data_IF_425478736788
#
_entry.id   IF_425478736788
#
_cell.length_a   1.000
_cell.length_b   1.000
_cell.length_c   1.000
_cell.angle_alpha   90.00
_cell.angle_beta   90.00
_cell.angle_gamma   90.00
#
_symmetry.space_group_name_H-M   'P 1'
#
loop_
_entity.id
_entity.type
_entity.pdbx_description
1 polymer ?
#
# COMPACT_ATOMS: atom_id res chain seq x y z
N UNK A 1 -12.84 -0.11 6.88
CA UNK A 1 -12.58 1.60 6.74
C UNK A 1 -13.85 1.82 7.97
N UNK A 2 -13.50 2.68 8.82
CA UNK A 2 -14.35 2.76 10.20
C UNK A 2 -14.76 4.16 10.18
N UNK A 3 -15.57 4.73 8.79
CA UNK A 3 -16.25 5.68 8.51
C UNK A 3 -17.72 5.73 9.76
N UNK A 4 -17.93 7.05 9.85
CA UNK A 4 -19.07 7.51 10.33
C UNK A 4 -20.40 7.21 9.41
N UNK A 5 -21.17 6.25 9.58
CA UNK A 5 -22.30 5.70 9.30
C UNK A 5 -23.29 7.13 8.72
N UNK A 6 -23.62 7.66 10.24
CA UNK A 6 -24.47 8.63 10.01
C UNK A 6 -24.08 10.29 9.62
N UNK A 7 -22.67 9.95 8.88
CA UNK A 7 -22.30 11.48 8.65
C UNK A 7 -21.93 11.49 7.01
N UNK A 8 -22.32 12.40 5.88
CA UNK A 8 -21.84 12.48 4.77
C UNK A 8 -20.69 11.89 4.53
N UNK A 9 -19.95 11.90 3.06
CA UNK A 9 -18.55 12.45 2.48
C UNK A 9 -18.00 13.12 3.01
N UNK A 10 -18.36 13.84 3.03
CA UNK A 10 -18.25 15.93 3.35
C UNK A 10 -17.75 15.61 4.72
N UNK A 11 -18.92 15.62 5.13
CA UNK A 11 -19.29 15.66 6.74
C UNK A 11 -17.95 14.30 7.78
N UNK A 12 -17.54 13.16 7.05
CA UNK A 12 -16.74 12.69 7.22
C UNK A 12 -14.96 13.59 7.68
N UNK A 13 -15.09 13.86 6.24
CA UNK A 13 -14.07 14.40 6.05
C UNK A 13 -13.31 15.95 7.37
N UNK A 14 -14.57 16.43 7.38
CA UNK A 14 -14.80 17.64 8.08
C UNK A 14 -14.55 17.46 9.74
N UNK A 15 -14.70 16.05 10.06
CA UNK A 15 -15.02 16.07 11.26
C UNK A 15 -13.60 16.20 12.45
N UNK A 16 -12.53 15.78 11.85
CA UNK A 16 -11.11 16.06 12.84
C UNK A 16 -10.70 17.67 12.38
N UNK A 17 -11.24 18.62 11.86
CA UNK A 17 -11.55 20.28 11.97
C UNK A 17 -12.80 20.87 12.93
N UNK A 18 -13.43 19.99 13.24
CA UNK A 18 -13.96 20.09 14.54
C UNK A 18 -13.53 20.86 15.53
N UNK A 19 -13.87 21.94 16.47
CA UNK A 19 -13.20 22.84 17.66
C UNK A 19 -11.81 23.08 17.17
N UNK A 20 -10.83 23.15 15.80
CA UNK A 20 -9.88 23.65 15.18
C UNK A 20 -10.17 25.40 15.34
N UNK A 21 -9.16 26.00 15.02
CA UNK A 21 -8.98 27.38 14.45
C UNK A 21 -9.84 27.76 13.33
N UNK A 22 -9.81 27.14 12.33
CA UNK A 22 -10.50 27.43 11.25
C UNK A 22 -12.09 27.52 11.21
N UNK A 23 -12.13 28.59 10.62
CA UNK A 23 -13.65 29.01 9.77
C UNK A 23 -14.39 28.18 9.44
N UNK A 24 -15.86 28.31 9.31
CA UNK A 24 -16.78 26.97 8.03
C UNK A 24 -16.32 27.26 6.80
N UNK A 25 -15.77 28.37 6.23
CA UNK A 25 -15.61 28.35 5.20
C UNK A 25 -14.17 27.85 4.66
N UNK A 26 -13.23 28.19 5.73
CA UNK A 26 -11.88 27.62 5.54
C UNK A 26 -12.05 25.79 5.72
N UNK A 27 -13.19 25.73 6.38
CA UNK A 27 -13.13 23.94 6.22
C UNK A 27 -13.80 23.57 5.45
N UNK A 28 -14.58 24.27 4.80
CA UNK A 28 -15.40 24.03 3.25
C UNK A 28 -14.43 23.81 2.05
N UNK A 29 -13.54 25.20 2.15
CA UNK A 29 -12.46 24.90 1.07
C UNK A 29 -11.09 23.66 0.95
N UNK A 30 -10.83 23.48 2.96
CA UNK A 30 -10.03 22.72 2.93
C UNK A 30 -11.18 20.92 2.43
N UNK A 31 -11.77 21.05 2.99
CA UNK A 31 -12.43 19.42 2.82
C UNK A 31 -12.88 19.73 0.94
N UNK A 32 -13.09 20.43 0.02
CA UNK A 32 -13.26 20.19 -1.46
C UNK A 32 -11.99 20.30 -1.71
N UNK A 33 -11.36 20.80 -1.42
CA UNK A 33 -9.88 20.39 -1.66
C UNK A 33 -9.13 18.57 -1.79
N UNK A 34 -9.83 18.49 -0.60
CA UNK A 34 -9.48 16.89 -0.10
C UNK A 34 -9.91 16.39 -0.60
N UNK A 35 -11.29 16.46 -1.44
CA UNK A 35 -12.35 15.37 -2.13
C UNK A 35 -11.85 15.27 -3.18
N UNK A 36 -11.01 16.47 -4.16
CA UNK A 36 -10.57 17.03 -5.25
C UNK A 36 -8.96 16.05 -5.52
N UNK A 37 -8.40 15.91 -4.05
CA UNK A 37 -7.37 15.21 -4.20
C UNK A 37 -8.04 13.28 -3.83
N UNK A 38 -8.73 12.98 -3.72
CA UNK A 38 -9.06 11.88 -3.41
C UNK A 38 -9.90 11.20 -4.53
N UNK A 39 -10.43 12.32 -5.64
CA UNK A 39 -11.29 12.37 -6.61
C UNK A 39 -12.61 11.93 -6.70
N UNK A 40 -13.34 12.28 -5.32
CA UNK A 40 -14.68 12.15 -5.16
C UNK A 40 -15.72 13.10 -4.48
N UNK A 41 -15.18 14.33 -5.74
CA UNK A 41 -15.94 15.68 -5.33
C UNK A 41 -17.43 15.58 -5.34
N UNK A 42 -17.94 14.44 -6.17
CA UNK A 42 -19.72 14.25 -6.63
C UNK A 42 -19.97 13.46 -5.84
N UNK A 43 -19.13 12.75 -5.07
CA UNK A 43 -19.50 12.00 -3.79
C UNK A 43 -19.89 12.49 -2.45
N UNK A 44 -19.57 14.43 -2.53
CA UNK A 44 -19.03 14.86 -0.92
C UNK A 44 -20.73 14.53 -0.24
N UNK A 45 -21.84 14.24 -0.54
CA UNK A 45 -23.26 14.44 0.15
C UNK A 45 -23.66 12.84 -0.06
N UNK A 46 -22.75 11.65 -0.20
CA UNK A 46 -23.39 10.95 -0.15
C UNK A 46 -23.12 10.03 1.18
N UNK A 47 -23.59 9.13 1.90
CA UNK A 47 -23.19 8.31 2.70
C UNK A 47 -22.24 7.39 2.52
N UNK A 48 -21.00 6.33 3.36
CA UNK A 48 -20.61 5.36 3.55
C UNK A 48 -21.39 4.15 3.05
N UNK A 49 -22.32 4.20 3.21
CA UNK A 49 -23.43 3.08 2.64
C UNK A 49 -23.55 3.15 1.24
N UNK A 50 -23.37 4.11 0.60
CA UNK A 50 -23.55 4.12 -0.71
C UNK A 50 -22.18 3.88 -1.53
N UNK A 51 -21.48 3.58 -1.12
CA UNK A 51 -20.27 3.86 -1.53
C UNK A 51 -18.89 2.40 -1.61
N UNK A 52 -18.70 1.81 -2.40
CA UNK A 52 -17.74 0.81 -2.96
C UNK A 52 -16.21 0.97 -1.88
N UNK A 53 -15.88 -0.19 -1.62
CA UNK A 53 -14.68 -0.22 -0.47
C UNK A 53 -13.67 1.07 -0.78
N UNK A 54 -12.79 0.68 -2.51
CA UNK A 54 -12.08 1.52 -2.61
C UNK A 54 -12.36 3.20 -2.13
N UNK A 55 -13.91 3.54 -2.40
CA UNK A 55 -14.17 4.98 -2.04
C UNK A 55 -14.28 5.21 -1.17
N UNK A 56 -14.40 3.98 0.05
CA UNK A 56 -14.66 4.32 1.49
C UNK A 56 -12.77 4.71 2.42
N UNK A 57 -12.15 4.15 1.38
CA UNK A 57 -10.95 4.00 1.92
C UNK A 57 -10.33 5.84 1.52
N UNK A 58 -10.36 5.94 0.15
CA UNK A 58 -10.45 7.50 -0.29
C UNK A 58 -10.70 8.16 0.89
N UNK A 59 -11.91 8.27 1.07
CA UNK A 59 -12.78 9.32 2.14
C UNK A 59 -11.71 8.94 3.68
N UNK A 60 -11.27 7.65 3.78
CA UNK A 60 -10.53 7.65 5.06
C UNK A 60 -9.27 8.45 5.03
N UNK A 61 -8.72 8.34 3.72
CA UNK A 61 -7.28 9.07 3.70
C UNK A 61 -7.57 10.35 3.51
N UNK A 62 -8.60 10.99 2.91
CA UNK A 62 -8.83 12.73 3.12
C UNK A 62 -8.93 12.67 4.75
N UNK A 63 -9.87 12.15 5.43
CA UNK A 63 -9.94 12.73 6.58
C UNK A 63 -8.51 12.51 7.23
N UNK A 64 -7.80 11.27 7.16
CA UNK A 64 -6.95 11.24 8.07
C UNK A 64 -5.80 12.23 7.69
N UNK A 65 -5.87 13.51 6.39
CA UNK A 65 -4.70 14.40 6.08
C UNK A 65 -5.36 15.70 5.92
N UNK A 66 -6.96 15.88 6.66
CA UNK A 66 -7.75 16.53 7.00
C UNK A 66 -6.93 17.92 8.31
N UNK A 67 -6.38 16.82 9.10
CA UNK A 67 -5.88 18.08 10.17
C UNK A 67 -4.22 18.21 9.78
N UNK A 68 -3.41 18.07 8.72
CA UNK A 68 -2.03 18.44 7.94
C UNK A 68 -1.21 17.47 8.77
N UNK A 69 -1.44 15.83 8.96
CA UNK A 69 -0.44 15.28 9.72
C UNK A 69 0.83 15.04 9.21
N UNK A 70 2.35 15.06 10.04
CA UNK A 70 3.26 15.02 9.35
C UNK A 70 3.61 13.44 9.52
N UNK A 71 2.94 12.04 9.82
CA UNK A 71 2.80 11.24 9.99
C UNK A 71 1.18 10.23 9.82
N UNK A 72 1.35 9.38 8.20
CA UNK A 72 0.30 8.59 7.90
C UNK A 72 0.62 7.30 8.66
N UNK A 73 -0.21 6.44 9.28
CA UNK A 73 -0.35 4.83 9.53
C UNK A 73 -1.43 4.43 8.64
N UNK A 74 -0.81 3.48 8.07
CA UNK A 74 -1.91 2.37 7.26
C UNK A 74 -1.69 1.11 7.39
N UNK A 75 -2.82 0.78 8.41
CA UNK A 75 -2.83 -0.23 8.73
C UNK A 75 -3.66 -1.87 7.76
N UNK A 76 -3.18 -2.27 6.99
CA UNK A 76 -3.58 -3.35 6.12
C UNK A 76 -4.32 -2.36 5.41
N UNK A 77 -4.52 -1.83 4.74
CA UNK A 77 -5.75 -0.25 4.26
C UNK A 77 -5.55 -0.87 2.95
N UNK A 78 -5.26 -1.92 2.15
CA UNK A 78 -5.44 -2.64 0.75
C UNK A 78 -6.01 -3.78 1.22
N UNK A 79 -6.08 -4.86 2.23
CA UNK A 79 -6.46 -6.14 1.85
C UNK A 79 -7.88 -6.79 1.70
N UNK A 80 -9.08 -5.48 1.98
CA UNK A 80 -10.14 -5.87 1.59
C UNK A 80 -10.58 -5.05 0.02
N UNK A 81 -9.55 -5.17 -0.43
CA UNK A 81 -9.99 -4.47 -2.18
C UNK A 81 -9.37 -5.24 -3.13
N UNK A 82 -9.99 -5.39 -4.17
CA UNK A 82 -9.51 -5.80 -5.70
C UNK A 82 -8.29 -5.66 -5.80
N UNK A 83 -7.32 -5.88 -6.86
CA UNK A 83 -5.72 -5.65 -7.09
C UNK A 83 -5.97 -4.47 -7.88
N UNK A 84 -7.04 -4.03 -8.59
CA UNK A 84 -6.78 -2.70 -9.67
C UNK A 84 -7.21 -1.89 -8.54
N UNK A 85 -8.13 -2.07 -7.59
CA UNK A 85 -8.33 -0.84 -6.27
C UNK A 85 -7.09 -0.52 -5.62
N UNK A 86 -6.33 -1.41 -5.41
CA UNK A 86 -5.00 -1.57 -4.84
C UNK A 86 -4.31 -0.32 -5.41
N UNK A 87 -3.74 -1.10 -6.16
CA UNK A 87 -2.61 0.08 -7.22
C UNK A 87 -3.23 1.41 -7.53
N UNK A 88 -4.75 1.83 -7.03
CA UNK A 88 -4.91 2.88 -7.13
C UNK A 88 -5.09 3.66 -6.15
N UNK A 89 -5.26 3.17 -5.16
CA UNK A 89 -4.52 3.54 -3.37
C UNK A 89 -3.48 3.67 -3.38
N UNK A 90 -2.42 3.02 -3.35
CA UNK A 90 -1.19 2.95 -3.72
C UNK A 90 -0.62 4.22 -4.23
N UNK A 91 -0.77 4.64 -5.67
CA UNK A 91 -0.53 6.00 -6.20
C UNK A 91 -1.28 6.47 -5.57
N UNK A 92 -1.93 7.19 -5.17
CA UNK A 92 -3.14 8.34 -4.50
C UNK A 92 -1.79 7.88 -2.95
N UNK A 93 -1.26 7.14 -2.55
CA UNK A 93 -0.12 7.28 -1.05
C UNK A 93 0.87 7.76 -1.49
N UNK A 94 1.37 7.31 -2.73
CA UNK A 94 2.93 7.63 -3.48
C UNK A 94 2.89 9.74 -3.93
N UNK A 95 1.64 9.44 -4.29
CA UNK A 95 0.99 11.62 -4.13
C UNK A 95 1.19 11.98 -3.38
N UNK A 96 0.25 11.82 -2.40
CA UNK A 96 0.35 12.26 -1.07
C UNK A 96 1.87 12.61 -0.61
N UNK A 97 2.72 11.55 -0.27
CA UNK A 97 4.10 11.42 0.12
C UNK A 97 4.58 13.15 -0.06
N UNK A 98 4.80 12.42 -2.00
CA UNK A 98 5.25 13.40 -2.52
C UNK A 98 4.94 15.11 -2.78
N UNK A 99 3.18 14.81 -2.51
CA UNK A 99 2.98 16.35 -2.59
C UNK A 99 3.15 17.20 -1.01
N UNK A 100 2.72 16.39 -0.21
CA UNK A 100 3.19 16.91 1.26
C UNK A 100 3.81 17.15 2.18
N UNK A 101 5.06 15.91 1.73
CA UNK A 101 6.24 15.50 2.68
C UNK A 101 6.00 14.62 3.79
N UNK A 102 4.60 14.21 3.46
CA UNK A 102 4.44 13.02 4.90
C UNK A 102 4.94 11.53 5.17
N UNK A 103 5.26 11.23 6.09
CA UNK A 103 5.78 10.15 6.46
C UNK A 103 5.00 8.77 6.28
N UNK A 104 5.00 7.91 5.50
CA UNK A 104 4.09 7.07 5.52
C UNK A 104 4.57 5.59 5.81
N UNK A 105 4.15 4.93 6.86
CA UNK A 105 4.06 3.83 7.33
C UNK A 105 2.90 2.83 7.36
N UNK A 106 3.20 1.95 6.40
CA UNK A 106 2.79 1.10 5.74
C UNK A 106 2.54 -0.16 6.76
N UNK A 107 1.51 -1.17 7.37
CA UNK A 107 1.45 -2.51 7.94
C UNK A 107 0.97 -3.16 6.97
N UNK A 108 1.30 -4.61 6.35
CA UNK A 108 0.78 -5.35 5.38
C UNK A 108 1.35 -6.10 5.10
N UNK A 109 1.01 -8.03 5.18
CA UNK A 109 1.15 -8.81 5.16
C UNK A 109 1.33 -9.42 3.29
N UNK A 110 1.41 -8.32 2.55
CA UNK A 110 1.26 -8.36 1.19
C UNK A 110 3.12 -7.76 0.51
N UNK A 111 3.96 -8.72 0.27
CA UNK A 111 4.86 -8.60 -0.59
C UNK A 111 4.93 -7.58 -1.61
N UNK A 112 3.61 -7.10 -2.40
CA UNK A 112 4.02 -6.49 -3.86
C UNK A 112 3.30 -4.94 -3.11
N UNK A 113 2.50 -4.95 -2.17
CA UNK A 113 2.44 -3.62 -1.79
C UNK A 113 4.02 -2.89 -1.16
N UNK A 114 4.53 -3.56 -0.35
CA UNK A 114 6.13 -2.81 0.33
C UNK A 114 6.85 -2.73 -1.11
N UNK A 115 7.03 -3.78 -2.06
CA UNK A 115 7.65 -3.08 -3.39
C UNK A 115 7.24 -2.06 -4.24
N UNK A 116 6.08 -1.99 -4.28
CA UNK A 116 5.35 -0.63 -4.95
C UNK A 116 5.81 1.10 -4.31
N UNK A 117 5.84 1.19 -2.92
CA UNK A 117 5.81 2.34 -2.37
C UNK A 117 6.42 2.19 -1.24
N UNK A 118 7.14 1.26 -0.70
CA UNK A 118 8.08 1.86 0.21
C UNK A 118 9.42 1.36 -0.05
N UNK A 119 10.39 3.07 0.96
CA UNK A 119 11.59 3.02 0.43
C UNK A 119 12.23 2.00 1.63
N UNK A 120 11.91 1.97 2.72
CA UNK A 120 12.70 0.70 3.56
C UNK A 120 11.30 -0.54 4.30
N UNK A 121 11.74 -1.36 4.11
CA UNK A 121 10.68 -2.40 5.37
C UNK A 121 11.93 -2.99 6.46
N UNK A 122 10.60 -3.45 7.40
CA UNK A 122 10.85 -3.95 8.45
C UNK A 122 10.24 -5.14 8.93
N UNK A 123 10.55 -6.38 8.91
CA UNK A 123 10.12 -7.81 9.03
C UNK A 123 10.23 -8.17 10.29
N UNK A 124 8.64 -8.15 10.99
CA UNK A 124 8.06 -8.47 12.27
C UNK A 124 8.27 -10.09 12.32
N UNK A 125 8.10 -10.55 13.22
CA UNK A 125 7.98 -12.23 13.62
C UNK A 125 8.10 -12.33 15.57
N UNK A 126 7.14 -12.86 15.96
CA UNK A 126 6.94 -13.47 17.17
C UNK A 126 6.85 -11.83 18.26
N UNK A 127 7.10 -10.53 17.49
CA UNK A 127 6.86 -9.51 18.43
C UNK A 127 8.22 -8.60 18.19
N UNK A 128 9.04 -8.85 17.42
CA UNK A 128 10.54 -8.69 16.86
C UNK A 128 10.40 -8.66 15.26
N UNK A 129 11.23 -7.38 15.24
CA UNK A 129 11.73 -6.92 14.57
C UNK A 129 12.72 -7.90 13.92
N UNK A 130 13.12 -8.90 12.45
CA UNK A 130 13.82 -9.81 12.43
C UNK A 130 14.53 -9.38 11.88
N UNK A 131 14.27 -8.84 10.63
CA UNK A 131 15.05 -8.15 9.14
C UNK A 131 14.66 -6.45 9.07
N UNK A 132 15.40 -5.38 8.88
CA UNK A 132 15.15 -4.25 8.74
C UNK A 132 16.39 -3.95 7.26
N UNK A 133 15.78 -3.08 6.19
CA UNK A 133 16.74 -2.70 5.37
C UNK A 133 16.18 -1.53 4.04
N UNK A 134 16.97 -1.27 3.35
CA UNK A 134 15.89 -0.42 2.40
C UNK A 134 15.32 -1.59 1.20
N UNK A 135 14.60 -1.56 1.26
CA UNK A 135 13.70 -2.37 0.13
C UNK A 135 14.12 -3.44 -0.67
N UNK A 136 15.46 -2.68 -1.55
CA UNK A 136 15.94 -3.55 -2.40
C UNK A 136 17.01 -4.48 -1.93
N UNK A 137 17.44 -4.09 -0.61
CA UNK A 137 18.47 -5.24 0.32
C UNK A 137 17.54 -6.26 0.67
N UNK A 138 16.59 -5.88 1.40
CA UNK A 138 15.22 -7.15 1.76
C UNK A 138 14.97 -7.94 0.86
N UNK A 139 14.79 -7.66 -0.61
CA UNK A 139 14.44 -8.58 -1.13
C UNK A 139 15.25 -9.32 -2.54
N UNK A 140 16.56 -8.30 -2.07
CA UNK A 140 17.64 -9.03 -3.11
C UNK A 140 18.41 -9.91 -1.94
N UNK A 141 18.79 -9.75 -0.51
CA UNK A 141 19.17 -10.51 -0.12
C UNK A 141 18.51 -10.93 0.83
N UNK A 142 17.27 -11.50 1.10
CA UNK A 142 16.56 -11.98 2.60
C UNK A 142 17.35 -12.86 3.44
N UNK A 143 17.51 -12.36 4.54
CA UNK A 143 18.68 -13.38 5.63
C UNK A 143 17.42 -14.01 6.60
N UNK A 144 16.36 -13.45 6.56
CA UNK A 144 15.69 -14.52 7.45
C UNK A 144 14.70 -15.17 6.66
N UNK A 145 14.07 -16.47 7.67
CA UNK A 145 13.55 -17.60 6.79
C UNK A 145 12.24 -16.94 6.77
N UNK A 146 11.71 -16.11 7.32
CA UNK A 146 10.26 -15.63 7.36
C UNK A 146 10.05 -14.65 5.97
N UNK A 147 11.37 -13.86 6.35
CA UNK A 147 11.34 -13.14 4.53
C UNK A 147 11.99 -13.74 3.51
N UNK A 148 12.47 -14.50 3.49
CA UNK A 148 12.49 -15.70 2.38
C UNK A 148 11.11 -16.26 1.89
N UNK A 149 10.83 -16.97 2.77
CA UNK A 149 8.93 -17.78 2.71
C UNK A 149 7.77 -16.22 1.78
N UNK A 150 7.96 -15.19 2.71
CA UNK A 150 7.46 -14.02 1.97
C UNK A 150 8.14 -13.58 0.96
N UNK A 151 9.29 -13.31 0.43
CA UNK A 151 9.58 -12.69 -1.48
C UNK A 151 9.02 -14.35 -1.89
N UNK A 152 9.45 -15.60 -1.48
CA UNK A 152 8.87 -16.84 -2.28
C UNK A 152 7.45 -16.90 -2.54
N UNK A 153 6.29 -16.48 -1.68
CA UNK A 153 5.03 -16.63 -1.77
C UNK A 153 4.43 -15.47 -2.91
N UNK A 154 5.31 -14.52 -3.60
CA UNK A 154 5.07 -13.44 -4.12
C UNK A 154 5.80 -13.53 -5.81
N UNK A 155 6.85 -14.68 -5.67
CA UNK A 155 7.19 -14.85 -6.97
C UNK A 155 7.12 -16.00 -7.73
N UNK A 156 6.78 -15.59 -9.52
CA UNK A 156 5.86 -16.73 -9.82
C UNK A 156 7.41 -18.04 -9.73
N UNK A 157 8.53 -17.74 -8.98
CA UNK A 157 9.67 -18.56 -9.24
C UNK A 157 9.08 -20.34 -8.20
N UNK A 158 8.08 -20.04 -7.48
CA UNK A 158 7.72 -21.09 -6.68
C UNK A 158 6.98 -22.00 -7.72
N UNK A 159 5.98 -21.66 -8.62
CA UNK A 159 5.33 -22.63 -9.49
C UNK A 159 6.66 -23.18 -10.80
N UNK A 160 7.51 -22.32 -11.05
CA UNK A 160 8.93 -22.99 -12.00
C UNK A 160 9.58 -23.85 -11.07
N UNK A 161 9.66 -24.01 -9.53
CA UNK A 161 10.09 -25.11 -9.17
C UNK A 161 9.23 -26.25 -8.59
N UNK A 162 7.83 -25.65 -8.24
CA UNK A 162 7.16 -27.13 -8.58
C UNK A 162 6.96 -27.98 -10.08
N UNK A 163 7.09 -27.33 -11.05
CA UNK A 163 7.45 -27.56 -12.04
C UNK A 163 8.32 -28.33 -12.18
N UNK A 164 10.05 -28.42 -12.23
CA UNK A 164 10.93 -29.00 -12.00
C UNK A 164 10.82 -30.43 -11.08
N UNK A 165 10.69 -30.22 -9.66
CA UNK A 165 10.55 -31.18 -8.71
C UNK A 165 9.20 -32.12 -9.80
N UNK A 166 8.20 -31.63 -10.52
CA UNK A 166 7.22 -32.59 -10.93
C UNK A 166 7.57 -33.41 -12.51
N UNK A 167 8.81 -32.63 -12.53
CA UNK A 167 9.53 -33.35 -13.73
C UNK A 167 8.51 -33.07 -15.14
N UNK A 168 7.62 -31.66 -15.20
CA UNK A 168 7.26 -31.18 -16.51
C UNK A 168 7.57 -31.32 -17.49
N UNK A 169 7.05 -31.80 -18.50
CA UNK A 169 7.58 -31.32 -20.30
C UNK A 169 8.09 -29.82 -20.67
N UNK A 170 7.42 -29.44 -19.73
CA UNK A 170 8.07 -27.74 -20.17
C UNK A 170 9.07 -27.24 -19.42
N UNK A 171 9.82 -27.88 -18.62
CA UNK A 171 10.64 -27.76 -18.00
C UNK A 171 12.17 -28.93 -18.21
N UNK A 172 11.33 -30.01 -19.23
CA UNK A 172 12.74 -30.96 -19.38
C UNK A 172 13.85 -30.40 -20.20
N UNK A 173 14.91 -30.93 -19.65
CA UNK A 173 16.01 -30.43 -20.23
C UNK A 173 17.20 -31.26 -20.59
N UNK A 174 17.31 -30.89 -22.27
CA UNK A 174 18.07 -32.39 -23.21
C UNK A 174 20.02 -32.49 -22.29
N UNK A 175 20.28 -33.63 -22.55
CA UNK A 175 21.61 -33.78 -21.61
C UNK A 175 22.51 -32.86 -21.69
N UNK A 176 23.01 -31.50 -22.65
CA UNK A 176 23.27 -30.28 -22.66
C UNK A 176 22.75 -29.16 -22.21
N UNK A 177 21.67 -29.27 -21.73
CA UNK A 177 21.28 -28.04 -21.52
C UNK A 177 20.86 -27.60 -19.96
N UNK A 178 20.87 -26.18 -19.44
CA UNK A 178 21.16 -25.71 -18.12
C UNK A 178 20.03 -24.58 -18.05
N UNK A 179 18.94 -24.84 -16.85
CA UNK A 179 18.32 -23.85 -16.41
C UNK A 179 19.11 -22.93 -15.68
N UNK A 180 18.82 -21.85 -15.84
CA UNK A 180 19.77 -20.65 -15.07
C UNK A 180 19.03 -19.52 -14.49
N UNK A 181 19.08 -19.39 -13.05
CA UNK A 181 18.14 -18.67 -12.15
C UNK A 181 18.88 -17.10 -12.40
N UNK A 182 18.82 -16.05 -13.13
CA UNK A 182 19.76 -14.59 -12.77
C UNK A 182 18.77 -13.95 -11.63
N UNK A 183 19.61 -13.17 -11.35
CA UNK A 183 18.96 -12.49 -9.94
C UNK A 183 19.90 -10.89 -9.83
N UNK A 184 18.78 -10.21 -10.09
CA UNK A 184 19.72 -8.76 -10.01
C UNK A 184 20.11 -8.48 -8.43
N UNK A 185 21.73 -8.03 -8.35
CA UNK A 185 22.14 -8.03 -7.15
C UNK A 185 22.32 -6.00 -6.99
N UNK A 186 22.10 -5.46 -7.32
CA UNK A 186 21.92 -4.06 -7.85
C UNK A 186 20.90 -3.08 -8.52
N UNK A 187 20.58 -1.86 -8.16
CA UNK A 187 20.30 -0.89 -9.28
C UNK A 187 21.22 -0.07 -10.13
N UNK A 188 22.16 -0.51 -10.84
CA UNK A 188 23.37 0.94 -11.39
C UNK A 188 22.24 1.84 -12.12
N UNK A 189 22.04 2.61 -11.56
CA UNK A 189 21.60 4.13 -11.92
C UNK A 189 22.80 5.04 -11.58
N UNK A 190 23.47 5.16 -12.87
CA UNK A 190 24.25 6.61 -12.75
C UNK A 190 23.51 7.58 -13.16
#
# INVERSE_FOLDING_TARGET
FNLMKSRTVFENIAYPLKGSKYSKDEIKDKVISLLKLVELEDKANSYPSQLSGGQKQRVGIARALANDPKVLLCDEATSALDPQTTKSILKLLKEVNRKFGITIVIITHEMQVVKEICTRAAVMENGRVVEEGNIFKVFSEPKEKITKNFIDSTSLLSNIYDLIEDKSSVVEIKENEKILKLKYLENSTT
#
